data_IF_874258762946
#
_entry.id   IF_874258762946
#
_cell.length_a   1.000
_cell.length_b   1.000
_cell.length_c   1.000
_cell.angle_alpha   90.00
_cell.angle_beta   90.00
_cell.angle_gamma   90.00
#
_symmetry.space_group_name_H-M   'P 1'
#
loop_
_entity.id
_entity.type
_entity.pdbx_description
1 polymer ?
#
# COMPACT_ATOMS: atom_id res chain seq x y z
N UNK A 1 25.76 9.69 -6.95
CA UNK A 1 24.14 9.53 -6.75
C UNK A 1 24.37 9.51 -5.08
N UNK A 2 23.74 10.48 -4.42
CA UNK A 2 23.81 10.75 -3.21
C UNK A 2 23.04 10.31 -2.20
N UNK A 3 22.90 8.84 -1.90
CA UNK A 3 21.67 8.27 -1.04
C UNK A 3 22.19 8.86 0.09
N UNK A 4 20.67 10.03 0.72
CA UNK A 4 21.33 10.34 1.51
C UNK A 4 20.20 9.61 2.27
N UNK A 5 20.79 9.13 3.41
CA UNK A 5 20.27 8.21 4.20
C UNK A 5 19.34 9.59 6.06
N UNK A 6 18.49 9.66 5.37
CA UNK A 6 17.85 10.30 6.47
C UNK A 6 16.81 9.31 7.30
N UNK A 7 16.98 9.90 8.76
CA UNK A 7 16.77 9.09 9.89
C UNK A 7 15.39 8.96 9.25
N UNK A 8 14.54 7.42 10.02
CA UNK A 8 13.54 7.46 10.10
C UNK A 8 12.06 8.32 10.29
N UNK A 9 12.63 9.05 11.07
CA UNK A 9 11.84 10.08 11.80
C UNK A 9 11.63 11.38 11.10
N UNK A 10 13.21 11.92 10.61
CA UNK A 10 12.65 12.85 9.67
C UNK A 10 12.45 12.63 8.47
N UNK A 11 12.20 11.32 7.84
CA UNK A 11 11.53 11.10 6.44
C UNK A 11 9.75 10.95 6.68
N UNK A 12 9.43 10.84 8.05
CA UNK A 12 7.89 11.04 8.91
C UNK A 12 7.48 12.35 8.98
N UNK A 13 8.29 13.09 9.34
CA UNK A 13 7.98 14.70 9.05
C UNK A 13 7.72 15.33 8.51
N UNK A 14 8.91 14.78 6.94
CA UNK A 14 8.56 15.28 5.82
C UNK A 14 7.57 15.24 5.08
N UNK A 15 6.68 13.70 5.14
CA UNK A 15 5.78 12.59 4.90
C UNK A 15 4.49 13.80 5.64
N UNK A 16 4.58 13.93 7.13
CA UNK A 16 3.47 15.00 7.45
C UNK A 16 3.71 16.30 6.99
N UNK A 17 4.44 16.84 6.91
CA UNK A 17 4.19 18.61 6.10
C UNK A 17 4.35 18.03 4.84
N UNK A 18 4.44 17.46 4.09
CA UNK A 18 4.09 17.44 2.35
C UNK A 18 2.86 16.78 2.12
N UNK A 19 1.87 16.18 3.02
CA UNK A 19 0.80 15.35 2.84
C UNK A 19 -0.36 16.40 2.70
N UNK A 20 -0.47 17.08 3.58
CA UNK A 20 -1.69 18.24 3.29
C UNK A 20 -1.49 19.48 2.03
N UNK A 21 -0.18 19.74 1.55
CA UNK A 21 -0.06 20.29 0.36
C UNK A 21 -0.36 19.43 -0.46
N UNK A 22 0.22 18.19 -0.63
CA UNK A 22 -0.26 17.32 -1.61
C UNK A 22 -1.46 16.78 -2.11
N UNK A 23 -2.54 16.95 -0.75
CA UNK A 23 -3.71 16.85 -1.28
C UNK A 23 -4.54 17.70 -1.68
N UNK A 24 -4.45 18.45 -1.57
CA UNK A 24 -4.60 20.10 -2.03
C UNK A 24 -4.12 20.60 -3.06
N UNK A 25 -3.18 20.10 -3.26
CA UNK A 25 -2.53 20.57 -5.25
C UNK A 25 -3.03 19.93 -5.82
N UNK A 26 -2.91 21.09 -6.94
CA UNK A 26 -3.53 20.68 -8.41
C UNK A 26 -2.73 19.56 -9.29
N UNK A 27 -3.14 18.85 -9.99
CA UNK A 27 -2.24 17.86 -10.78
C UNK A 27 -0.89 18.39 -11.02
N UNK A 28 -0.45 19.31 -11.59
CA UNK A 28 0.58 20.06 -11.82
C UNK A 28 1.51 19.91 -10.93
N UNK A 29 0.99 20.75 -9.67
CA UNK A 29 1.93 20.66 -8.28
C UNK A 29 1.74 19.36 -7.48
N UNK A 30 1.12 18.44 -7.54
CA UNK A 30 1.37 16.92 -7.13
C UNK A 30 2.63 16.45 -7.56
N UNK A 31 2.68 16.90 -9.30
CA UNK A 31 3.99 15.68 -9.96
C UNK A 31 5.16 16.60 -9.34
N UNK A 32 5.38 17.77 -9.01
CA UNK A 32 6.58 18.78 -8.51
C UNK A 32 6.87 18.40 -7.24
N UNK A 33 5.70 18.48 -6.33
CA UNK A 33 5.67 17.70 -4.64
C UNK A 33 6.56 16.41 -4.69
N UNK A 34 5.54 15.66 -5.66
CA UNK A 34 6.37 14.20 -5.78
C UNK A 34 7.55 13.80 -5.96
N UNK A 35 8.29 14.52 -7.17
CA UNK A 35 9.47 14.43 -7.63
C UNK A 35 10.53 14.97 -6.47
N UNK A 36 10.49 16.49 -6.16
CA UNK A 36 10.69 16.67 -4.39
C UNK A 36 11.20 15.75 -3.42
N UNK A 37 9.83 14.98 -3.53
CA UNK A 37 9.64 13.88 -2.01
C UNK A 37 10.82 12.77 -2.47
N UNK A 38 10.46 12.33 -3.51
CA UNK A 38 11.35 11.04 -4.48
C UNK A 38 12.64 11.55 -3.84
N UNK A 39 13.26 13.11 -4.63
CA UNK A 39 14.77 12.94 -4.69
C UNK A 39 15.04 13.38 -3.61
N UNK A 40 14.04 13.64 -2.09
CA UNK A 40 15.08 13.76 -0.81
C UNK A 40 14.87 12.51 0.15
N UNK A 41 13.65 11.90 0.00
CA UNK A 41 13.16 10.68 0.16
C UNK A 41 14.19 9.49 0.02
N UNK A 42 14.53 9.08 -1.47
CA UNK A 42 14.66 7.92 -1.51
C UNK A 42 13.62 6.88 -2.28
N UNK A 43 12.16 7.44 -1.82
CA UNK A 43 11.42 6.47 -2.28
C UNK A 43 10.97 6.65 -3.96
N UNK A 44 10.23 5.06 -3.94
CA UNK A 44 9.89 4.93 -5.26
C UNK A 44 8.62 5.81 -5.96
N UNK A 45 8.55 6.25 -7.14
CA UNK A 45 7.34 6.96 -7.29
C UNK A 45 5.87 6.52 -6.43
N UNK A 46 6.17 5.01 -6.63
CA UNK A 46 4.69 3.97 -6.20
C UNK A 46 4.59 4.46 -5.00
N UNK A 47 5.47 4.30 -4.17
CA UNK A 47 5.53 4.09 -2.68
C UNK A 47 5.30 5.60 -2.23
N UNK A 48 6.03 6.39 -3.08
CA UNK A 48 5.97 7.98 -2.26
C UNK A 48 4.34 8.01 -2.69
N UNK A 49 3.66 8.17 -3.86
CA UNK A 49 2.65 8.01 -3.89
C UNK A 49 1.13 8.13 -2.69
N UNK A 50 1.90 6.55 -2.58
CA UNK A 50 0.59 5.60 -1.40
C UNK A 50 0.79 6.26 -0.58
N UNK A 51 2.06 6.47 -0.30
CA UNK A 51 2.42 7.47 1.33
C UNK A 51 2.10 8.64 1.65
N UNK A 52 1.68 9.09 0.43
CA UNK A 52 1.17 10.95 0.40
C UNK A 52 -0.54 10.91 0.60
N UNK A 53 -0.90 9.79 -0.36
CA UNK A 53 -2.14 9.79 -0.26
C UNK A 53 -3.19 8.80 0.96
N UNK A 54 -2.00 8.21 1.51
CA UNK A 54 -2.49 7.38 2.89
C UNK A 54 -2.65 7.61 3.59
N UNK A 55 -3.83 7.51 5.03
CA UNK A 55 -3.83 8.06 6.30
C UNK A 55 -2.17 7.57 6.80
N UNK A 56 -2.07 8.44 7.78
CA UNK A 56 -0.89 8.61 8.35
C UNK A 56 -1.07 7.26 9.35
N UNK A 57 -1.03 6.05 8.68
CA UNK A 57 -1.33 5.00 9.74
C UNK A 57 -0.10 4.40 9.98
N UNK A 58 -0.18 4.42 11.79
CA UNK A 58 1.29 4.01 12.29
C UNK A 58 0.87 2.33 12.13
N UNK A 59 2.08 1.80 11.67
CA UNK A 59 1.94 0.16 11.90
C UNK A 59 1.10 -0.53 10.95
N UNK A 60 -0.04 -0.30 10.47
CA UNK A 60 -0.84 -1.45 10.13
C UNK A 60 -1.55 -1.11 8.59
N UNK A 61 -0.68 -2.05 8.13
CA UNK A 61 -1.04 -2.29 6.70
C UNK A 61 -1.87 -3.67 7.23
N UNK A 62 -3.16 -3.66 8.01
CA UNK A 62 -4.52 -3.96 7.95
C UNK A 62 -4.62 -4.05 6.53
N UNK A 63 -4.23 -4.95 5.47
CA UNK A 63 -5.18 -5.03 4.08
C UNK A 63 -6.53 -4.53 4.37
N UNK A 64 -7.14 -3.41 3.90
CA UNK A 64 -8.63 -2.69 4.21
C UNK A 64 -8.80 -4.02 3.50
N UNK A 65 -9.91 -4.93 4.11
CA UNK A 65 -10.71 -6.25 3.80
C UNK A 65 -11.71 -4.59 3.16
N UNK A 66 -11.55 -4.26 2.04
CA UNK A 66 -12.49 -3.54 1.30
C UNK A 66 -13.62 -4.45 1.51
N UNK A 67 -14.64 -3.66 1.52
CA UNK A 67 -15.93 -4.60 1.75
C UNK A 67 -15.94 -4.70 0.14
N UNK A 68 -15.45 -5.93 -0.14
CA UNK A 68 -15.66 -6.53 -1.40
C UNK A 68 -17.03 -6.92 -1.10
N UNK A 69 -17.75 -6.66 -1.96
CA UNK A 69 -19.45 -6.76 -2.15
C UNK A 69 -19.11 -8.34 -2.46
N UNK A 70 -19.25 -8.62 -2.04
CA UNK A 70 -19.27 -10.47 -1.64
C UNK A 70 -20.27 -10.89 -2.55
N UNK A 71 -20.10 -11.06 -3.85
CA UNK A 71 -20.78 -11.73 -4.89
C UNK A 71 -21.06 -13.51 -4.54
N UNK A 72 -20.44 -13.87 -3.74
CA UNK A 72 -20.57 -14.87 -3.08
C UNK A 72 -21.21 -15.29 -1.49
N UNK A 73 -21.85 -15.67 -1.32
CA UNK A 73 -22.48 -16.03 0.11
C UNK A 73 -21.99 -17.17 0.86
N UNK A 74 -22.27 -16.96 2.03
CA UNK A 74 -21.47 -18.06 2.84
C UNK A 74 -21.70 -19.62 2.34
N UNK A 75 -22.90 -19.50 1.56
CA UNK A 75 -23.03 -21.18 1.28
C UNK A 75 -21.67 -21.54 0.39
N UNK A 76 -21.62 -20.46 -0.70
CA UNK A 76 -20.59 -20.56 -1.83
C UNK A 76 -18.86 -21.02 -0.97
N UNK A 77 -19.04 -20.05 0.03
CA UNK A 77 -17.38 -19.76 1.15
C UNK A 77 -17.31 -21.32 1.68
N UNK A 78 -18.66 -21.69 2.14
CA UNK A 78 -18.59 -23.41 2.75
C UNK A 78 -18.19 -24.12 1.99
N UNK A 79 -18.74 -24.04 0.47
CA UNK A 79 -18.68 -25.27 -0.37
C UNK A 79 -17.03 -25.23 -0.85
N UNK A 80 -16.23 -24.03 -0.73
CA UNK A 80 -14.96 -23.81 -1.04
C UNK A 80 -13.85 -24.16 -0.07
N UNK A 81 -14.14 -24.13 1.12
CA UNK A 81 -13.71 -24.45 2.62
C UNK A 81 -13.52 -26.35 2.21
N UNK A 82 -14.74 -26.65 1.94
CA UNK A 82 -14.78 -28.14 2.08
C UNK A 82 -14.02 -28.65 0.82
N UNK A 83 -13.86 -28.37 -0.63
CA UNK A 83 -13.20 -28.55 -1.72
C UNK A 83 -11.59 -28.52 -0.86
N UNK A 84 -11.07 -27.16 -0.35
CA UNK A 84 -9.88 -26.82 -0.11
C UNK A 84 -9.20 -28.03 1.05
N UNK A 85 -10.37 -28.56 1.98
CA UNK A 85 -9.53 -29.42 2.92
C UNK A 85 -9.80 -30.77 2.34
N UNK A 86 -10.55 -31.41 1.23
CA UNK A 86 -10.53 -32.58 0.74
C UNK A 86 -9.27 -32.73 -0.54
N UNK A 87 -8.73 -31.17 -0.81
CA UNK A 87 -7.55 -30.85 -1.51
C UNK A 87 -6.18 -30.95 -0.77
N UNK A 88 -6.32 -31.73 0.60
CA UNK A 88 -5.34 -31.35 1.20
C UNK A 88 -4.36 -30.33 1.84
N UNK A 89 -5.10 -29.06 1.69
CA UNK A 89 -5.33 -27.74 2.01
C UNK A 89 -4.15 -27.30 0.94
N UNK A 90 -4.47 -27.79 -0.38
CA UNK A 90 -3.49 -27.16 -1.85
C UNK A 90 -3.36 -25.46 -1.66
N UNK A 91 -1.62 -25.45 -1.91
CA UNK A 91 -1.52 -24.08 -2.10
C UNK A 91 -0.80 -23.76 -3.68
N UNK A 92 0.18 -22.73 -3.88
CA UNK A 92 0.52 -22.45 -4.91
C UNK A 92 1.99 -22.94 -5.53
N UNK A 93 2.33 -22.71 -3.83
CA UNK A 93 4.03 -23.81 -4.25
C UNK A 93 3.79 -24.92 -4.05
N UNK A 94 2.88 -26.01 -3.78
CA UNK A 94 2.41 -27.51 -3.80
C UNK A 94 2.08 -27.93 -5.35
N UNK A 95 1.47 -26.78 -6.16
CA UNK A 95 1.22 -26.83 -7.74
C UNK A 95 2.50 -27.58 -8.47
N UNK A 96 2.93 -28.29 -9.06
CA UNK A 96 3.90 -28.89 -10.39
C UNK A 96 3.08 -28.51 -11.01
N UNK A 97 3.85 -27.82 -12.25
CA UNK A 97 3.69 -27.69 -13.68
C UNK A 97 4.18 -28.80 -14.21
#
# INVERSE_FOLDING_TARGET
MSNALLPMDTRRQLQRALKTRYQAASKAEKTRILEEFILISGYHRKSAIRLLNGAITSGNHRRRSAPVRSVYGAAVQQALIVLWEASDRLCGKRLKA
#
